data_IF_893354427806
#
_entry.id   IF_893354427806
#
_cell.length_a   1.000
_cell.length_b   1.000
_cell.length_c   1.000
_cell.angle_alpha   90.00
_cell.angle_beta   90.00
_cell.angle_gamma   90.00
#
_symmetry.space_group_name_H-M   'P 1'
#
loop_
_entity.id
_entity.type
_entity.pdbx_description
1 polymer ?
#
# COMPACT_ATOMS: atom_id res chain seq x y z
N UNK A 1 39.82 -6.31 2.86
CA UNK A 1 38.72 -5.58 3.46
C UNK A 1 37.78 -5.71 2.03
N UNK A 2 36.52 -6.36 2.18
CA UNK A 2 36.06 -6.86 1.27
C UNK A 2 34.79 -6.55 2.10
N UNK A 3 34.32 -5.67 1.28
CA UNK A 3 32.68 -5.54 1.72
C UNK A 3 31.29 -6.25 0.81
N UNK A 4 30.88 -7.54 1.10
CA UNK A 4 29.54 -7.93 0.68
C UNK A 4 28.44 -7.04 1.10
N UNK A 5 27.71 -7.11 -0.12
CA UNK A 5 26.47 -6.57 0.67
C UNK A 5 25.33 -7.90 0.77
N UNK A 6 24.50 -7.41 2.02
CA UNK A 6 23.25 -8.32 2.23
C UNK A 6 22.48 -8.39 1.64
N UNK A 7 21.69 -9.38 0.58
CA UNK A 7 20.68 -9.19 -0.14
C UNK A 7 19.68 -9.75 0.89
N UNK A 8 18.77 -9.07 0.90
CA UNK A 8 17.47 -9.62 1.84
C UNK A 8 16.69 -10.02 0.45
N UNK A 9 15.42 -11.42 0.99
CA UNK A 9 15.03 -12.20 -0.11
C UNK A 9 13.58 -11.61 -0.71
N UNK A 10 13.18 -11.88 -1.66
CA UNK A 10 12.19 -12.68 -2.05
C UNK A 10 10.79 -12.41 -1.82
N UNK A 11 9.79 -11.86 -2.18
CA UNK A 11 8.25 -11.91 -2.65
C UNK A 11 7.54 -12.23 -3.73
N UNK A 12 6.82 -13.39 -3.83
CA UNK A 12 6.47 -14.18 -5.08
C UNK A 12 5.38 -13.14 -5.95
N UNK A 13 5.74 -13.23 -6.96
CA UNK A 13 4.70 -12.93 -7.89
C UNK A 13 4.04 -13.85 -9.00
N UNK A 14 2.87 -14.15 -9.05
CA UNK A 14 1.94 -14.91 -10.11
C UNK A 14 1.57 -13.39 -10.54
N UNK A 15 1.53 -14.30 -12.06
CA UNK A 15 1.21 -13.26 -13.12
C UNK A 15 0.15 -14.01 -13.92
N UNK A 16 -1.25 -13.77 -14.44
CA UNK A 16 -2.03 -14.29 -15.38
C UNK A 16 -2.40 -12.87 -16.24
N UNK A 17 -2.26 -13.74 -17.47
CA UNK A 17 -2.68 -13.26 -18.66
C UNK A 17 -3.30 -11.33 -18.84
N UNK A 18 -3.16 -10.86 -20.04
CA UNK A 18 -4.39 -9.63 -20.72
C UNK A 18 -3.23 -8.90 -22.13
N UNK A 19 -3.25 -9.51 -22.95
CA UNK A 19 -3.17 -8.02 -24.05
C UNK A 19 -4.43 -7.63 -24.38
N UNK A 20 -3.84 -6.13 -25.20
CA UNK A 20 -4.65 -5.74 -26.14
C UNK A 20 -3.22 -5.46 -27.72
N UNK A 21 -3.33 -6.22 -28.62
CA UNK A 21 -3.91 -5.93 -30.18
C UNK A 21 -4.29 -4.49 -30.31
N UNK A 22 -3.48 -4.25 -31.57
CA UNK A 22 -4.06 -2.94 -32.04
C UNK A 22 -3.15 -1.79 -32.83
N UNK A 23 -1.56 -2.26 -33.58
CA UNK A 23 -0.95 -1.55 -34.23
C UNK A 23 -1.98 -1.34 -35.72
N UNK A 24 -2.13 -0.34 -36.58
CA UNK A 24 -2.98 -0.11 -37.51
C UNK A 24 -1.92 1.17 -38.79
N UNK A 25 -1.63 1.02 -39.72
CA UNK A 25 -1.09 1.63 -40.53
C UNK A 25 -1.32 2.78 -40.80
N UNK A 26 -1.16 4.02 -41.13
CA UNK A 26 -1.45 5.16 -41.86
C UNK A 26 -0.90 4.63 -43.75
N UNK A 27 -1.98 4.77 -44.75
CA UNK A 27 -1.04 4.69 -45.54
C UNK A 27 -1.64 6.02 -46.15
N UNK A 28 -0.93 6.64 -47.34
CA UNK A 28 -1.34 7.57 -47.93
C UNK A 28 -2.05 7.13 -49.32
N UNK A 29 -3.23 7.87 -50.09
CA UNK A 29 -3.01 7.88 -51.37
C UNK A 29 -3.48 9.42 -51.88
N UNK A 30 -2.68 9.36 -53.22
CA UNK A 30 -2.78 10.97 -53.71
C UNK A 30 -3.75 10.61 -54.47
N UNK A 31 -5.01 12.05 -55.26
CA UNK A 31 -4.90 12.23 -56.53
C UNK A 31 -6.44 11.61 -57.10
N UNK A 32 -7.42 12.12 -57.16
CA UNK A 32 -8.33 12.23 -58.25
C UNK A 32 -9.05 13.36 -58.78
N UNK A 33 -8.56 13.87 -59.76
CA UNK A 33 -9.15 15.13 -60.42
C UNK A 33 -10.04 15.01 -61.25
N UNK A 34 -11.60 15.76 -60.92
CA UNK A 34 -12.77 16.23 -61.59
C UNK A 34 -13.04 17.45 -61.58
N UNK A 35 -13.23 17.48 -62.67
CA UNK A 35 -14.29 19.15 -63.22
C UNK A 35 -15.46 18.71 -63.22
N UNK A 36 -16.30 19.51 -62.54
CA UNK A 36 -17.83 19.79 -62.58
C UNK A 36 -17.51 21.56 -63.26
N UNK A 37 -18.72 21.62 -64.31
CA UNK A 37 -18.62 22.78 -64.82
C UNK A 37 -20.28 23.25 -64.37
N UNK A 38 -20.01 24.27 -63.06
CA UNK A 38 -21.86 25.03 -63.28
C UNK A 38 -20.65 26.15 -62.62
N UNK A 39 -20.53 26.96 -63.27
CA UNK A 39 -20.52 28.71 -63.09
C UNK A 39 -21.79 29.34 -63.09
N UNK A 40 -22.39 29.16 -62.16
CA UNK A 40 -23.54 30.26 -61.97
C UNK A 40 -23.36 30.82 -60.00
N UNK A 41 -23.11 31.86 -60.59
CA UNK A 41 -23.08 32.97 -59.70
C UNK A 41 -23.85 32.89 -58.01
N UNK A 42 -23.44 32.22 -57.05
CA UNK A 42 -23.87 32.78 -55.83
C UNK A 42 -23.09 34.09 -55.14
N UNK A 43 -23.75 35.29 -55.05
CA UNK A 43 -22.52 36.19 -54.10
C UNK A 43 -22.43 36.05 -52.92
N UNK A 44 -21.42 35.42 -52.54
CA UNK A 44 -20.72 35.27 -51.18
C UNK A 44 -21.12 37.05 -50.60
N UNK A 45 -21.54 36.66 -49.49
CA UNK A 45 -21.68 38.03 -48.87
C UNK A 45 -20.27 38.40 -48.41
N UNK A 46 -19.99 39.46 -47.88
CA UNK A 46 -18.87 40.32 -47.20
C UNK A 46 -18.45 39.35 -46.24
N UNK A 47 -17.60 39.02 -45.87
CA UNK A 47 -16.66 38.50 -44.65
C UNK A 47 -16.79 39.18 -43.78
N UNK A 48 -17.19 39.54 -42.73
CA UNK A 48 -17.67 39.73 -41.13
C UNK A 48 -16.09 39.87 -40.93
N UNK A 49 -15.81 41.39 -40.33
CA UNK A 49 -14.69 42.06 -40.18
C UNK A 49 -14.24 41.32 -39.17
N UNK A 50 -12.79 41.22 -39.61
CA UNK A 50 -11.58 40.01 -38.87
C UNK A 50 -11.76 39.69 -37.15
N UNK A 51 -13.07 39.32 -36.42
CA UNK A 51 -12.67 39.41 -35.18
C UNK A 51 -13.08 37.59 -35.14
N UNK A 52 -12.93 36.76 -36.54
CA UNK A 52 -13.37 35.60 -36.30
C UNK A 52 -12.50 33.98 -35.50
N UNK A 53 -11.29 34.86 -35.37
CA UNK A 53 -9.98 33.84 -34.22
C UNK A 53 -10.13 34.56 -33.03
N UNK A 54 -9.76 35.29 -32.98
CA UNK A 54 -9.30 36.29 -31.58
C UNK A 54 -10.46 36.03 -30.55
N UNK A 55 -12.21 36.24 -31.39
CA UNK A 55 -12.97 36.03 -30.40
C UNK A 55 -13.49 34.36 -29.58
N UNK A 56 -12.70 33.79 -31.28
CA UNK A 56 -12.93 32.34 -30.55
C UNK A 56 -12.09 32.38 -29.32
N UNK A 57 -10.99 32.82 -29.65
CA UNK A 57 -9.65 32.37 -28.60
C UNK A 57 -9.91 32.99 -27.43
N UNK A 58 -10.33 33.84 -27.21
CA UNK A 58 -11.01 34.31 -26.00
C UNK A 58 -12.03 33.35 -25.29
N UNK A 59 -13.23 33.14 -25.97
CA UNK A 59 -14.20 32.40 -26.24
C UNK A 59 -13.55 30.89 -25.53
N UNK A 60 -12.77 30.11 -26.21
CA UNK A 60 -12.35 28.81 -25.85
C UNK A 60 -11.14 29.13 -24.62
N UNK A 61 -10.53 29.99 -24.36
CA UNK A 61 -9.89 30.21 -23.05
C UNK A 61 -10.78 30.77 -21.78
N UNK A 62 -11.96 31.33 -22.28
CA UNK A 62 -13.04 31.57 -21.09
C UNK A 62 -13.90 30.16 -21.27
N UNK A 63 -13.39 29.37 -21.90
CA UNK A 63 -14.39 27.46 -21.87
C UNK A 63 -13.09 26.49 -21.36
N UNK A 64 -11.92 27.07 -21.26
CA UNK A 64 -11.14 26.27 -20.19
C UNK A 64 -11.89 25.93 -19.19
N UNK A 65 -12.03 24.55 -18.65
CA UNK A 65 -12.40 24.27 -17.92
C UNK A 65 -11.34 24.33 -16.65
N UNK A 66 -11.96 25.14 -16.16
CA UNK A 66 -10.66 25.91 -15.00
C UNK A 66 -10.57 24.80 -13.59
N UNK A 67 -11.25 23.74 -13.92
CA UNK A 67 -11.50 22.44 -13.07
C UNK A 67 -9.92 21.51 -13.21
N UNK A 68 -9.36 21.13 -12.30
CA UNK A 68 -7.77 20.48 -12.38
C UNK A 68 -8.41 19.15 -13.65
N UNK A 69 -8.04 19.44 -14.44
CA UNK A 69 -8.37 17.62 -15.53
C UNK A 69 -7.50 16.79 -14.74
N UNK A 70 -6.20 16.66 -13.93
CA UNK A 70 -5.76 15.67 -13.19
C UNK A 70 -7.01 15.03 -12.78
N UNK A 71 -7.46 13.72 -12.95
CA UNK A 71 -8.61 12.93 -12.93
C UNK A 71 -7.70 12.33 -10.97
N UNK A 72 -8.71 13.11 -10.15
CA UNK A 72 -8.30 12.76 -9.01
C UNK A 72 -8.14 10.90 -8.75
N UNK A 73 -7.12 10.58 -8.32
CA UNK A 73 -6.85 9.05 -8.46
C UNK A 73 -8.31 8.50 -7.63
N UNK A 74 -8.47 7.34 -8.24
CA UNK A 74 -9.63 6.52 -7.54
C UNK A 74 -8.80 5.95 -6.52
N UNK A 75 -10.09 5.39 -5.05
CA UNK A 75 -9.42 5.08 -4.18
C UNK A 75 -8.50 3.64 -4.35
N UNK A 76 -8.61 2.94 -5.39
CA UNK A 76 -7.94 1.86 -5.66
C UNK A 76 -6.50 2.20 -6.28
N UNK A 77 -6.30 2.98 -7.00
CA UNK A 77 -5.76 3.38 -7.67
C UNK A 77 -4.64 4.33 -6.35
N UNK A 78 -4.94 4.73 -5.61
CA UNK A 78 -4.12 5.69 -4.33
C UNK A 78 -3.83 4.31 -3.51
N UNK A 79 -4.75 3.04 -3.31
CA UNK A 79 -4.48 1.74 -1.99
C UNK A 79 -2.92 1.07 -2.60
N UNK A 80 -3.41 0.58 -4.59
CA UNK A 80 -2.11 0.08 -5.22
C UNK A 80 -0.75 0.93 -5.28
N UNK A 81 -0.93 2.20 -5.39
CA UNK A 81 0.36 3.22 -4.88
C UNK A 81 0.85 2.90 -3.98
N UNK A 82 0.15 3.29 -2.48
CA UNK A 82 0.37 2.90 -1.22
C UNK A 82 1.19 1.72 -0.97
N UNK A 83 0.72 0.44 -1.59
CA UNK A 83 0.87 -0.75 -1.47
C UNK A 83 2.48 -0.96 -1.93
N UNK A 84 2.49 -0.20 -3.51
CA UNK A 84 4.16 -0.03 -3.90
C UNK A 84 5.11 0.51 -2.99
N UNK A 85 4.56 1.46 -2.75
CA UNK A 85 5.87 2.01 -2.11
C UNK A 85 6.15 1.63 -0.86
N UNK A 86 5.06 0.62 0.27
CA UNK A 86 5.40 -0.31 0.69
C UNK A 86 6.50 -1.21 1.00
N UNK A 87 6.05 -1.59 -0.01
CA UNK A 87 6.74 -2.96 -0.65
C UNK A 87 8.34 -2.44 -1.21
N UNK A 88 8.43 -1.56 -1.56
CA UNK A 88 10.08 -0.63 -1.82
C UNK A 88 10.49 0.12 -0.40
N UNK A 89 9.87 0.19 0.81
CA UNK A 89 10.12 1.09 1.33
C UNK A 89 10.22 2.30 1.74
N UNK A 90 9.72 2.71 0.90
CA UNK A 90 9.56 4.47 0.40
C UNK A 90 8.29 4.87 1.62
N UNK A 91 8.95 4.19 2.92
CA UNK A 91 7.38 4.62 3.45
C UNK A 91 6.95 6.10 4.11
N UNK A 92 8.27 6.85 3.71
CA UNK A 92 7.63 8.75 3.86
C UNK A 92 6.56 8.69 3.19
N UNK A 93 7.33 8.49 1.89
CA UNK A 93 6.18 9.13 0.88
C UNK A 93 4.88 7.94 0.80
N UNK A 94 4.79 6.67 1.07
CA UNK A 94 3.63 6.45 1.82
C UNK A 94 2.41 6.94 2.88
N UNK A 95 3.00 7.23 3.45
CA UNK A 95 2.86 7.81 5.12
C UNK A 95 2.04 9.56 4.37
N UNK A 96 2.76 10.32 3.68
CA UNK A 96 2.51 11.36 3.14
C UNK A 96 1.15 11.51 1.94
N UNK A 97 1.07 10.24 1.43
CA UNK A 97 -0.01 10.00 0.47
C UNK A 97 -1.34 9.46 1.19
N UNK A 98 -1.23 8.46 1.95
CA UNK A 98 -2.44 8.06 3.09
C UNK A 98 -2.95 9.30 4.11
N UNK A 99 -2.22 10.30 4.84
CA UNK A 99 -2.51 11.64 5.36
C UNK A 99 -3.50 12.34 4.58
N UNK A 100 -2.31 12.39 3.02
CA UNK A 100 -3.55 13.47 2.08
C UNK A 100 -4.81 12.86 1.99
N UNK A 101 -4.92 11.31 1.43
CA UNK A 101 -6.05 10.91 1.08
C UNK A 101 -7.16 10.75 2.49
N UNK A 102 -6.98 10.47 3.57
CA UNK A 102 -7.77 10.63 4.82
C UNK A 102 -8.08 12.28 4.95
N UNK A 103 -7.49 13.30 4.87
CA UNK A 103 -7.87 14.59 4.64
C UNK A 103 -8.98 14.81 3.69
N UNK A 104 -8.85 13.97 2.43
CA UNK A 104 -9.66 14.05 1.67
C UNK A 104 -11.62 13.68 2.40
N UNK A 105 -11.11 12.60 2.66
CA UNK A 105 -12.30 11.80 2.73
C UNK A 105 -12.81 12.04 4.49
N UNK A 106 -12.43 13.14 5.05
CA UNK A 106 -12.67 13.15 6.58
C UNK A 106 -14.25 13.26 6.25
N UNK A 107 -14.71 14.00 5.14
CA UNK A 107 -16.36 14.71 5.27
C UNK A 107 -16.79 13.58 5.04
N UNK A 108 -16.52 12.46 4.31
CA UNK A 108 -17.06 11.32 3.51
C UNK A 108 -17.58 10.49 4.17
N UNK A 109 -18.89 9.49 4.54
CA UNK A 109 -19.37 8.69 5.19
C UNK A 109 -19.44 6.89 4.63
N UNK A 110 -17.77 6.74 5.66
CA UNK A 110 -17.08 5.54 5.20
C UNK A 110 -16.20 5.38 5.74
N UNK A 111 -15.44 3.89 5.52
CA UNK A 111 -14.35 3.28 6.19
C UNK A 111 -13.73 2.65 5.42
N UNK A 112 -12.60 3.18 4.71
CA UNK A 112 -11.49 2.84 4.11
C UNK A 112 -10.41 1.75 4.66
N UNK A 113 -10.90 0.38 5.41
CA UNK A 113 -10.21 -0.43 6.46
C UNK A 113 -8.91 -1.02 5.59
N UNK A 114 -8.54 -0.82 4.34
CA UNK A 114 -7.33 -0.97 3.73
C UNK A 114 -6.64 -0.12 3.98
N UNK A 115 -6.92 1.04 4.03
CA UNK A 115 -6.09 2.41 3.80
C UNK A 115 -5.40 2.33 5.55
N UNK A 116 -6.41 2.02 6.77
CA UNK A 116 -6.13 2.26 7.65
C UNK A 116 -4.69 0.82 8.13
N UNK A 117 -5.06 -0.08 7.87
CA UNK A 117 -3.88 -1.37 6.87
C UNK A 117 -2.79 -0.63 6.68
N UNK A 118 -2.81 0.25 5.77
CA UNK A 118 -1.69 0.32 4.94
C UNK A 118 -0.94 1.69 5.93
N UNK A 119 -1.59 2.56 6.74
CA UNK A 119 -1.26 3.39 7.76
C UNK A 119 -0.65 2.78 8.69
N UNK A 120 -0.74 2.05 9.50
CA UNK A 120 -0.77 1.46 10.55
C UNK A 120 0.64 0.93 10.11
N UNK A 121 0.63 0.19 9.12
CA UNK A 121 2.30 -0.62 8.41
C UNK A 121 3.09 0.69 8.24
N UNK A 122 2.58 1.62 7.88
CA UNK A 122 3.35 2.76 7.07
C UNK A 122 4.23 3.30 8.39
N UNK A 123 3.66 3.07 9.64
CA UNK A 123 4.16 4.44 10.89
C UNK A 123 4.80 3.10 11.69
N UNK A 124 4.67 1.84 11.42
CA UNK A 124 5.49 1.01 12.13
C UNK A 124 6.80 0.69 11.33
N UNK A 125 6.39 0.36 10.10
CA UNK A 125 7.96 0.65 9.30
C UNK A 125 8.94 2.19 9.51
N UNK A 126 8.54 2.96 10.12
CA UNK A 126 8.84 4.72 9.92
C UNK A 126 9.07 4.51 11.90
N UNK A 127 8.84 3.20 12.33
CA UNK A 127 9.48 3.02 13.72
C UNK A 127 8.48 4.06 15.34
N UNK A 128 7.24 4.88 13.96
CA UNK A 128 5.84 5.07 14.97
C UNK A 128 5.65 4.04 15.88
N UNK A 129 6.04 3.72 16.05
CA UNK A 129 5.33 1.87 16.66
C UNK A 129 4.03 2.68 17.60
N UNK A 130 3.98 3.44 18.66
CA UNK A 130 2.84 3.83 19.41
C UNK A 130 1.92 4.39 18.50
N UNK A 131 1.71 5.01 17.60
CA UNK A 131 0.94 5.46 16.66
C UNK A 131 0.14 4.08 15.63
N UNK A 132 0.96 3.33 14.80
CA UNK A 132 0.57 2.06 15.00
C UNK A 132 -0.40 0.66 15.41
N UNK A 133 0.11 0.99 16.69
CA UNK A 133 -0.66 0.31 17.87
C UNK A 133 -2.33 0.92 17.96
N UNK A 134 -1.85 2.42 18.04
CA UNK A 134 -3.61 3.17 18.15
C UNK A 134 -4.76 3.14 17.13
N UNK A 135 -3.60 2.59 16.22
CA UNK A 135 -4.23 2.45 14.55
C UNK A 135 -5.04 0.74 14.52
N UNK A 136 -4.48 0.33 14.78
CA UNK A 136 -4.55 -1.38 14.96
C UNK A 136 -5.46 -1.38 16.02
N UNK A 137 -5.08 -0.72 17.33
CA UNK A 137 -6.28 -1.21 18.35
C UNK A 137 -7.86 -0.52 17.93
N UNK A 138 -8.37 0.84 17.09
CA UNK A 138 -8.90 1.23 16.52
C UNK A 138 -10.02 0.18 15.69
N UNK A 139 -8.97 -0.75 15.01
CA UNK A 139 -9.38 -1.26 14.23
C UNK A 139 -9.65 -2.69 14.53
N UNK A 140 -9.69 -2.99 15.59
CA UNK A 140 -9.73 -4.36 16.51
C UNK A 140 -11.41 -3.96 17.02
N UNK A 141 -11.49 -2.74 17.71
CA UNK A 141 -12.60 -2.54 17.94
C UNK A 141 -13.92 -2.01 17.13
N UNK A 142 -13.65 -1.76 16.27
CA UNK A 142 -14.20 -1.52 14.70
C UNK A 142 -14.95 -2.80 13.73
N UNK A 143 -13.61 -3.44 13.87
CA UNK A 143 -13.47 -4.50 12.86
C UNK A 143 -13.29 -6.18 14.14
N UNK A 144 -13.93 -6.42 14.90
CA UNK A 144 -13.66 -7.40 15.61
C UNK A 144 -13.25 -8.49 15.27
N UNK A 145 -14.12 -8.84 13.87
CA UNK A 145 -14.24 -10.12 13.41
C UNK A 145 -12.86 -10.31 12.12
N UNK A 146 -12.09 -9.22 12.04
CA UNK A 146 -11.11 -9.28 11.21
C UNK A 146 -9.62 -10.00 11.84
N UNK A 147 -8.91 -10.99 11.86
CA UNK A 147 -7.88 -11.16 12.36
C UNK A 147 -6.92 -10.86 12.47
N UNK A 148 -6.64 -9.75 11.04
CA UNK A 148 -4.92 -9.77 10.45
C UNK A 148 -4.68 -8.17 11.66
N UNK A 149 -5.64 -7.13 12.42
CA UNK A 149 -5.26 -6.16 13.23
C UNK A 149 -4.85 -6.54 14.42
N UNK A 150 -5.58 -8.04 15.11
CA UNK A 150 -4.67 -8.60 16.23
C UNK A 150 -3.71 -9.57 16.02
N UNK A 151 -3.43 -10.10 14.62
CA UNK A 151 -2.25 -10.43 14.67
C UNK A 151 -1.06 -9.39 14.62
N UNK A 152 -1.40 -8.14 13.76
CA UNK A 152 -0.40 -7.23 13.70
C UNK A 152 0.11 -6.42 15.07
N UNK A 153 -0.71 -6.27 16.15
CA UNK A 153 -1.15 -5.96 17.64
C UNK A 153 0.14 -6.64 17.96
N UNK A 154 -0.02 -8.09 17.76
CA UNK A 154 0.91 -8.84 18.22
C UNK A 154 2.18 -8.77 18.21
N UNK A 155 2.69 -8.65 17.00
CA UNK A 155 4.13 -8.08 16.24
C UNK A 155 4.48 -7.03 16.56
N UNK A 156 3.87 -6.38 17.20
CA UNK A 156 3.87 -4.82 17.24
C UNK A 156 4.50 -4.70 19.07
N UNK A 157 3.72 -5.42 19.61
CA UNK A 157 3.84 -6.07 21.11
C UNK A 157 5.36 -6.99 21.25
N UNK A 158 5.22 -7.72 20.46
CA UNK A 158 6.49 -8.66 20.49
C UNK A 158 7.61 -7.70 20.79
N UNK A 159 7.38 -6.69 19.34
CA UNK A 159 8.57 -6.00 19.15
C UNK A 159 8.79 -5.30 20.49
N UNK A 160 8.40 -4.57 21.34
CA UNK A 160 8.57 -4.38 23.00
C UNK A 160 8.65 -4.92 23.75
N UNK A 161 8.73 -6.36 23.64
CA UNK A 161 8.99 -7.36 24.54
C UNK A 161 7.59 -7.68 25.58
N UNK A 162 6.97 -6.54 25.34
CA UNK A 162 4.99 -6.65 26.09
C UNK A 162 4.27 -8.26 25.94
N UNK A 163 5.25 -9.30 25.76
CA UNK A 163 5.38 -10.87 25.10
C UNK A 163 3.62 -11.51 25.67
N UNK A 164 2.94 -10.70 27.11
CA UNK A 164 2.09 -11.02 27.38
C UNK A 164 1.36 -10.28 26.65
N UNK A 165 0.92 -9.25 26.40
CA UNK A 165 0.13 -8.12 25.58
C UNK A 165 0.11 -9.13 23.94
N UNK A 166 0.99 -9.89 23.96
CA UNK A 166 1.60 -10.19 22.14
C UNK A 166 0.74 -12.10 22.34
N UNK A 167 0.48 -12.09 23.04
CA UNK A 167 -0.08 -13.29 23.47
C UNK A 167 -1.74 -13.43 23.40
N UNK A 168 -2.11 -12.50 23.97
CA UNK A 168 -3.44 -12.18 23.77
C UNK A 168 -4.12 -11.52 22.80
N UNK A 169 -3.50 -10.94 21.90
CA UNK A 169 -3.38 -10.40 20.76
C UNK A 169 -3.55 -11.55 19.61
N UNK A 170 -2.69 -12.44 19.46
CA UNK A 170 -3.16 -13.86 18.78
C UNK A 170 -3.69 -14.18 19.26
N UNK A 171 -4.25 -14.67 20.47
CA UNK A 171 -5.66 -15.40 21.23
C UNK A 171 -6.71 -14.74 20.43
N UNK A 172 -6.81 -13.42 20.09
CA UNK A 172 -8.01 -12.74 19.37
C UNK A 172 -7.90 -12.71 18.06
N UNK A 173 -6.95 -13.07 17.32
CA UNK A 173 -6.98 -13.50 16.62
C UNK A 173 -7.49 -14.64 16.08
N UNK A 174 -6.91 -15.61 16.44
CA UNK A 174 -7.32 -17.24 16.37
C UNK A 174 -9.16 -17.21 17.06
N UNK A 175 -9.23 -16.64 17.41
CA UNK A 175 -10.73 -16.50 18.05
C UNK A 175 -11.30 -15.81 16.69
N UNK A 176 -11.36 -14.88 16.40
CA UNK A 176 -12.11 -14.08 15.10
C UNK A 176 -11.97 -15.09 13.67
N UNK A 177 -10.49 -16.24 13.66
CA UNK A 177 -10.33 -17.06 12.55
C UNK A 177 -9.52 -17.84 12.87
N UNK A 178 -10.03 -18.77 13.95
CA UNK A 178 -9.80 -20.61 13.90
C UNK A 178 -8.52 -20.69 12.83
N UNK A 179 -8.89 -20.45 11.82
CA UNK A 179 -8.10 -21.11 10.93
C UNK A 179 -6.78 -20.33 10.11
N UNK A 180 -6.82 -19.25 10.92
CA UNK A 180 -5.93 -17.85 10.62
C UNK A 180 -4.41 -18.54 11.19
N UNK A 181 -3.43 -19.19 9.86
CA UNK A 181 -2.46 -19.74 10.15
C UNK A 181 -1.33 -19.25 10.03
N UNK A 182 -0.95 -17.76 9.85
CA UNK A 182 -0.18 -16.75 10.15
C UNK A 182 -0.08 -16.71 11.72
N UNK A 183 -1.14 -16.16 12.45
CA UNK A 183 -1.25 -16.05 13.69
C UNK A 183 -0.94 -17.30 14.83
N UNK A 184 -1.16 -18.70 14.01
CA UNK A 184 -0.55 -19.89 15.01
C UNK A 184 0.52 -19.93 15.10
N UNK A 185 1.92 -19.13 13.76
CA UNK A 185 2.88 -19.27 13.53
C UNK A 185 3.61 -18.29 14.46
N UNK A 186 2.94 -17.52 14.41
CA UNK A 186 3.51 -15.95 15.18
C UNK A 186 3.20 -16.52 17.00
N UNK A 187 2.02 -17.46 17.27
CA UNK A 187 1.79 -17.70 18.32
C UNK A 187 3.51 -18.61 18.66
N UNK A 188 3.52 -19.59 17.60
CA UNK A 188 4.75 -20.51 17.88
C UNK A 188 6.33 -19.57 18.61
N UNK A 189 6.09 -18.65 17.48
CA UNK A 189 7.72 -17.48 17.83
C UNK A 189 7.19 -17.21 19.02
N UNK A 190 6.40 -16.67 19.32
CA UNK A 190 6.22 -15.82 20.96
C UNK A 190 6.01 -16.74 21.84
N UNK A 191 6.05 -18.13 21.83
CA UNK A 191 6.36 -19.52 22.62
C UNK A 191 8.23 -19.24 23.24
N UNK A 192 8.56 -19.27 21.77
CA UNK A 192 9.92 -19.66 21.95
C UNK A 192 10.41 -18.73 22.59
N UNK A 193 10.33 -17.03 22.20
CA UNK A 193 10.91 -16.08 22.80
C UNK A 193 9.98 -15.71 24.65
N UNK A 194 9.07 -16.31 24.34
CA UNK A 194 8.52 -16.09 26.12
C UNK A 194 9.65 -17.63 27.06
N UNK A 195 10.21 -18.67 26.21
CA UNK A 195 10.95 -19.66 26.95
C UNK A 195 12.24 -19.55 26.81
N UNK A 196 12.41 -18.21 25.67
CA UNK A 196 13.76 -17.77 25.53
C UNK A 196 14.39 -17.09 26.90
N UNK A 197 12.93 -15.87 27.19
CA UNK A 197 13.43 -15.25 28.81
C UNK A 197 13.41 -15.91 29.75
N UNK A 198 12.56 -17.04 29.83
CA UNK A 198 12.46 -17.65 30.98
C UNK A 198 13.62 -18.45 31.34
N UNK A 199 14.35 -19.27 30.43
CA UNK A 199 15.40 -19.82 30.08
C UNK A 199 16.48 -18.56 30.97
N UNK A 200 16.72 -17.68 30.17
CA UNK A 200 17.88 -17.16 30.36
C UNK A 200 17.72 -16.01 31.87
N UNK A 201 16.40 -15.65 32.44
CA UNK A 201 16.10 -15.38 34.05
C UNK A 201 16.64 -17.03 34.72
N UNK A 202 16.16 -18.25 34.41
CA UNK A 202 16.58 -19.05 35.01
C UNK A 202 17.92 -19.43 35.42
N UNK A 203 18.68 -19.30 34.41
CA UNK A 203 20.42 -18.76 34.18
C UNK A 203 20.93 -18.06 34.75
N UNK A 204 19.80 -16.96 35.30
CA UNK A 204 20.84 -15.91 35.61
C UNK A 204 20.30 -16.27 37.31
N UNK A 205 19.68 -17.10 37.54
CA UNK A 205 19.17 -17.34 38.83
C UNK A 205 20.26 -18.62 39.81
N UNK A 206 21.12 -19.16 38.05
CA UNK A 206 21.91 -20.38 39.02
C UNK A 206 22.04 -21.43 38.57
N UNK A 207 20.30 -21.75 37.30
CA UNK A 207 19.90 -22.84 37.71
C UNK A 207 21.02 -23.84 36.52
N UNK A 208 21.62 -24.95 36.40
CA UNK A 208 22.22 -25.20 35.77
C UNK A 208 21.76 -25.90 34.21
N UNK A 209 22.68 -25.44 32.88
CA UNK A 209 21.81 -25.84 32.09
C UNK A 209 21.02 -25.05 31.06
N UNK A 210 20.63 -24.53 31.98
CA UNK A 210 19.61 -23.38 31.47
C UNK A 210 19.95 -22.26 30.22
N UNK A 211 21.28 -21.88 30.43
CA UNK A 211 22.25 -20.85 29.69
C UNK A 211 22.74 -21.90 28.10
N UNK A 212 22.56 -23.13 28.48
CA UNK A 212 22.31 -24.03 27.15
C UNK A 212 21.12 -23.99 26.35
N UNK A 213 19.94 -24.00 26.62
CA UNK A 213 18.70 -23.89 26.35
C UNK A 213 18.47 -22.40 25.80
N UNK A 214 18.78 -21.45 26.72
CA UNK A 214 18.67 -20.26 26.37
C UNK A 214 19.34 -20.10 24.59
N UNK A 215 20.71 -20.21 24.46
CA UNK A 215 21.51 -20.66 23.13
C UNK A 215 20.52 -21.58 21.95
N UNK A 216 20.37 -22.54 22.67
CA UNK A 216 19.37 -23.25 21.53
C UNK A 216 18.07 -22.39 20.94
N UNK A 217 16.99 -22.01 21.75
CA UNK A 217 16.17 -21.39 21.28
C UNK A 217 16.78 -19.66 20.29
N UNK A 218 17.58 -18.88 21.00
CA UNK A 218 18.30 -18.16 20.59
C UNK A 218 18.52 -18.63 18.99
N UNK A 219 19.04 -19.69 18.81
CA UNK A 219 19.60 -19.94 17.44
C UNK A 219 18.77 -20.76 16.71
N UNK A 220 17.10 -21.28 16.98
CA UNK A 220 16.13 -21.33 16.16
C UNK A 220 15.73 -19.95 15.73
N UNK A 221 15.24 -19.17 16.48
CA UNK A 221 14.68 -18.06 16.47
C UNK A 221 15.63 -16.74 14.85
N UNK A 222 17.07 -16.78 15.36
CA UNK A 222 17.88 -16.02 14.19
C UNK A 222 17.60 -17.06 12.79
N UNK A 223 17.82 -18.24 12.75
CA UNK A 223 17.29 -19.02 11.64
C UNK A 223 16.32 -19.17 10.46
N UNK A 224 15.31 -18.34 11.65
CA UNK A 224 13.97 -17.93 10.82
C UNK A 224 14.14 -16.53 10.31
N UNK A 225 14.90 -15.67 11.06
CA UNK A 225 14.76 -14.42 10.82
C UNK A 225 15.81 -14.12 9.37
N UNK A 226 16.53 -14.98 9.18
CA UNK A 226 17.64 -14.96 7.51
C UNK A 226 16.82 -16.15 6.54
N UNK A 227 15.74 -16.22 6.71
CA UNK A 227 15.28 -17.14 5.36
C UNK A 227 14.22 -16.05 4.62
#
# INVERSE_FOLDING_TARGET
MTIKPRFCVALLALAFAGAPAGSALAQSMAGGGGASPNATRTTLDPIPPEGGWDSLAKLLEAAKPGVDTRLTPSPSQITNRVEMLLNRGDNEEALAMIEKREAEIKDQRGTDVQLMFQHARALAALNRTGEAIDIYTDMTTRFPELPEPWNNLAALYASRGELEKAQDALQMALRADPGYAAARANLGDLQLLQALRTYKKAASDGVPGMQEKAREVETMLKDKQGK
#
